data_IF_795425723446
#
_entry.id   IF_795425723446
#
_cell.length_a   1.000
_cell.length_b   1.000
_cell.length_c   1.000
_cell.angle_alpha   90.00
_cell.angle_beta   90.00
_cell.angle_gamma   90.00
#
_symmetry.space_group_name_H-M   'P 1'
#
loop_
_entity.id
_entity.type
_entity.pdbx_description
1 polymer ?
2 polymer ?
3 polymer ?
4 water ?
#
loop_
_entity_poly.entity_id
_entity_poly.type
_entity_poly.pdbx_seq_one_letter_code
_entity_poly.pdbx_strand_id
1 'polydeoxyribonucleotide' '(DC)(DA)(DC)(DC)(DG)(DA)(DT)(DC)(DG)(DA)(DC)(DT)' ?
2 'polydeoxyribonucleotide' '(DA)(DG)(DT)(DC)(DG)(6MA)(DT)(DC)(DG)(DG)(DT)(DG)' ?
#
# COMPACT_ATOMS: atom_id res chain seq x y z
N UNK E 14 -9.66 -16.36 8.64
CA UNK E 14 -8.63 -16.59 7.59
C UNK E 14 -8.83 -15.75 6.34
N UNK E 15 -9.89 -14.95 6.30
CA UNK E 15 -10.01 -14.05 5.18
C UNK E 15 -9.33 -12.82 5.74
N UNK E 16 -9.50 -12.60 7.03
CA UNK E 16 -8.85 -11.49 7.71
C UNK E 16 -7.34 -11.74 7.62
N UNK E 17 -6.96 -13.02 7.61
CA UNK E 17 -5.56 -13.41 7.53
C UNK E 17 -5.00 -13.32 6.11
N UNK E 18 -5.81 -13.66 5.12
CA UNK E 18 -5.36 -13.57 3.72
C UNK E 18 -5.19 -12.08 3.38
N UNK E 19 -6.07 -11.25 3.92
CA UNK E 19 -6.00 -9.82 3.69
C UNK E 19 -4.74 -9.28 4.36
N UNK E 20 -4.51 -9.72 5.58
CA UNK E 20 -3.33 -9.24 6.30
C UNK E 20 -2.11 -9.58 5.48
N UNK E 21 -2.02 -10.83 5.02
CA UNK E 21 -0.88 -11.29 4.23
C UNK E 21 -0.58 -10.43 3.00
N UNK E 22 -1.60 -10.20 2.18
CA UNK E 22 -1.46 -9.40 0.97
C UNK E 22 -1.05 -7.97 1.36
N UNK E 23 -1.61 -7.48 2.46
CA UNK E 23 -1.26 -6.15 2.90
C UNK E 23 0.21 -6.13 3.29
N UNK E 24 0.66 -7.20 3.96
CA UNK E 24 2.05 -7.26 4.35
C UNK E 24 2.92 -7.33 3.10
N UNK E 25 2.50 -8.14 2.13
CA UNK E 25 3.27 -8.27 0.92
C UNK E 25 3.53 -6.92 0.26
N UNK E 26 2.50 -6.11 0.16
CA UNK E 26 2.65 -4.80 -0.46
C UNK E 26 3.63 -3.94 0.29
N UNK E 27 3.88 -4.28 1.55
CA UNK E 27 4.81 -3.50 2.38
C UNK E 27 6.20 -4.16 2.44
N UNK E 28 6.23 -5.46 2.15
CA UNK E 28 7.45 -6.25 2.21
C UNK E 28 8.61 -5.70 1.40
N UNK E 29 9.82 -6.10 1.77
CA UNK E 29 11.02 -5.65 1.05
C UNK E 29 11.10 -6.38 -0.28
N UNK E 30 10.83 -7.68 -0.25
CA UNK E 30 10.90 -8.47 -1.46
C UNK E 30 9.99 -7.90 -2.55
N UNK E 31 8.80 -7.46 -2.16
CA UNK E 31 7.90 -6.90 -3.17
C UNK E 31 8.60 -5.66 -3.75
N UNK E 32 9.03 -4.77 -2.87
CA UNK E 32 9.72 -3.56 -3.30
C UNK E 32 10.88 -3.91 -4.24
N UNK E 33 11.56 -5.01 -3.94
CA UNK E 33 12.69 -5.44 -4.77
C UNK E 33 12.34 -5.75 -6.23
N UNK E 34 11.11 -6.17 -6.50
CA UNK E 34 10.71 -6.50 -7.87
C UNK E 34 10.86 -5.26 -8.74
N UNK E 35 11.62 -5.40 -9.82
CA UNK E 35 11.91 -4.29 -10.73
C UNK E 35 10.82 -3.84 -11.68
N UNK E 36 10.24 -4.79 -12.41
CA UNK E 36 9.18 -4.46 -13.35
C UNK E 36 7.79 -5.05 -13.02
N UNK E 37 6.77 -4.57 -13.72
CA UNK E 37 5.41 -5.04 -13.51
C UNK E 37 5.27 -6.56 -13.57
N UNK E 38 5.81 -7.17 -14.63
CA UNK E 38 5.71 -8.61 -14.74
C UNK E 38 6.29 -9.29 -13.49
N UNK E 39 7.34 -8.69 -12.92
CA UNK E 39 7.96 -9.27 -11.74
C UNK E 39 6.99 -9.22 -10.56
N UNK E 40 6.31 -8.10 -10.41
CA UNK E 40 5.36 -7.96 -9.32
C UNK E 40 4.20 -8.92 -9.59
N UNK E 41 3.81 -9.00 -10.86
CA UNK E 41 2.71 -9.87 -11.25
C UNK E 41 3.00 -11.32 -10.78
N UNK E 42 4.19 -11.82 -11.11
CA UNK E 42 4.58 -13.17 -10.74
C UNK E 42 4.55 -13.37 -9.22
N UNK E 43 5.08 -12.40 -8.50
CA UNK E 43 5.11 -12.53 -7.05
C UNK E 43 3.71 -12.43 -6.49
N UNK E 44 2.82 -11.75 -7.20
CA UNK E 44 1.45 -11.65 -6.71
C UNK E 44 0.80 -13.03 -6.83
N UNK E 45 0.94 -13.63 -8.01
CA UNK E 45 0.39 -14.94 -8.22
C UNK E 45 0.94 -15.93 -7.18
N UNK E 46 2.25 -16.05 -7.08
CA UNK E 46 2.83 -17.00 -6.11
C UNK E 46 2.28 -16.81 -4.72
N UNK E 47 2.16 -15.56 -4.30
CA UNK E 47 1.67 -15.31 -2.96
C UNK E 47 0.21 -15.75 -2.85
N UNK E 48 -0.60 -15.38 -3.84
CA UNK E 48 -2.02 -15.75 -3.78
C UNK E 48 -2.20 -17.24 -3.57
N UNK E 49 -1.51 -18.04 -4.38
CA UNK E 49 -1.58 -19.50 -4.28
C UNK E 49 -1.36 -19.96 -2.84
N UNK E 50 -0.14 -19.78 -2.35
CA UNK E 50 0.21 -20.23 -1.01
C UNK E 50 -0.87 -19.94 0.04
N UNK E 51 -1.72 -18.96 -0.24
CA UNK E 51 -2.77 -18.62 0.69
C UNK E 51 -3.93 -19.59 0.64
N UNK E 52 -4.22 -20.08 -0.55
CA UNK E 52 -5.31 -21.01 -0.72
C UNK E 52 -5.11 -21.61 -2.12
N UNK E 53 -4.47 -22.75 -2.16
CA UNK E 53 -4.20 -23.41 -3.43
C UNK E 53 -5.50 -23.68 -4.19
N UNK E 54 -6.49 -24.22 -3.49
CA UNK E 54 -7.79 -24.57 -4.06
C UNK E 54 -8.47 -23.40 -4.75
N UNK E 55 -8.75 -22.36 -3.97
CA UNK E 55 -9.40 -21.16 -4.48
C UNK E 55 -8.65 -20.61 -5.70
N UNK E 56 -7.32 -20.65 -5.63
CA UNK E 56 -6.48 -20.17 -6.72
C UNK E 56 -6.68 -21.10 -7.91
N UNK E 57 -6.93 -22.37 -7.62
CA UNK E 57 -7.18 -23.34 -8.68
C UNK E 57 -8.50 -22.98 -9.39
N UNK E 58 -9.55 -22.78 -8.61
CA UNK E 58 -10.84 -22.43 -9.18
C UNK E 58 -10.74 -21.11 -9.94
N UNK E 59 -10.44 -20.04 -9.19
CA UNK E 59 -10.32 -18.70 -9.76
C UNK E 59 -9.61 -18.74 -11.10
N UNK E 60 -8.70 -19.70 -11.23
CA UNK E 60 -7.93 -19.88 -12.45
C UNK E 60 -8.61 -20.57 -13.64
N UNK E 61 -9.53 -21.50 -13.37
CA UNK E 61 -10.23 -22.22 -14.43
C UNK E 61 -11.04 -21.24 -15.26
N UNK E 62 -11.74 -20.34 -14.56
CA UNK E 62 -12.56 -19.31 -15.21
C UNK E 62 -11.77 -18.19 -15.85
N UNK E 63 -10.45 -18.19 -15.69
CA UNK E 63 -9.62 -17.14 -16.25
C UNK E 63 -8.92 -17.55 -17.53
N UNK E 64 -9.43 -17.09 -18.65
CA UNK E 64 -8.86 -17.43 -19.95
C UNK E 64 -9.19 -16.30 -20.92
N UNK E 65 -8.53 -16.31 -22.07
CA UNK E 65 -8.79 -15.27 -23.05
C UNK E 65 -9.68 -15.82 -24.15
N UNK E 66 -9.82 -15.07 -25.24
CA UNK E 66 -10.65 -15.53 -26.35
C UNK E 66 -9.96 -16.67 -27.09
N UNK E 67 -8.69 -16.46 -27.46
CA UNK E 67 -7.90 -17.44 -28.19
C UNK E 67 -6.66 -17.94 -27.43
N UNK E 68 -6.43 -17.42 -26.23
CA UNK E 68 -5.25 -17.83 -25.47
C UNK E 68 -5.62 -18.46 -24.14
N UNK E 69 -4.97 -19.55 -23.76
CA UNK E 69 -5.27 -20.08 -22.44
C UNK E 69 -4.43 -19.13 -21.60
N UNK E 70 -4.80 -18.90 -20.35
CA UNK E 70 -4.03 -18.00 -19.51
C UNK E 70 -3.25 -18.74 -18.45
N UNK E 71 -3.79 -19.86 -17.99
CA UNK E 71 -3.12 -20.64 -16.96
C UNK E 71 -3.20 -22.13 -17.25
N UNK E 72 -2.10 -22.83 -17.01
CA UNK E 72 -2.07 -24.27 -17.24
C UNK E 72 -1.01 -24.91 -16.37
N UNK E 73 -1.10 -26.23 -16.21
CA UNK E 73 -0.14 -26.98 -15.39
C UNK E 73 1.14 -27.31 -16.14
N UNK E 74 1.25 -26.82 -17.37
CA UNK E 74 2.45 -27.07 -18.18
C UNK E 74 2.67 -26.09 -19.31
N UNK E 75 3.89 -25.58 -19.41
CA UNK E 75 4.26 -24.63 -20.45
C UNK E 75 3.71 -25.02 -21.81
N UNK E 76 3.63 -26.33 -22.02
CA UNK E 76 3.15 -26.91 -23.27
C UNK E 76 1.75 -26.47 -23.66
N UNK E 77 0.80 -26.60 -22.75
CA UNK E 77 -0.59 -26.23 -23.05
C UNK E 77 -0.68 -24.77 -23.47
N UNK E 78 0.04 -23.90 -22.75
CA UNK E 78 0.04 -22.47 -23.02
C UNK E 78 0.64 -22.10 -24.37
N UNK E 79 1.80 -22.67 -24.67
CA UNK E 79 2.47 -22.40 -25.93
C UNK E 79 1.67 -22.92 -27.12
N UNK E 80 0.80 -23.88 -26.82
CA UNK E 80 0.00 -24.55 -27.83
C UNK E 80 -1.32 -23.94 -28.27
N UNK E 81 -1.87 -23.02 -27.48
CA UNK E 81 -3.14 -22.41 -27.86
C UNK E 81 -2.98 -20.98 -28.41
N UNK E 82 -1.99 -20.25 -27.90
CA UNK E 82 -1.73 -18.90 -28.37
C UNK E 82 -0.39 -18.84 -29.09
N UNK E 83 -0.18 -17.83 -29.93
CA UNK E 83 1.08 -17.69 -30.67
C UNK E 83 2.28 -17.55 -29.75
N UNK E 84 2.63 -16.32 -29.41
CA UNK E 84 3.75 -16.12 -28.51
C UNK E 84 3.07 -15.64 -27.24
N UNK E 85 3.29 -16.32 -26.13
CA UNK E 85 2.65 -15.92 -24.90
C UNK E 85 3.67 -15.70 -23.78
N UNK E 86 4.93 -16.00 -24.07
CA UNK E 86 6.02 -15.87 -23.13
C UNK E 86 5.62 -16.50 -21.81
N UNK E 87 5.22 -17.76 -21.87
CA UNK E 87 4.82 -18.43 -20.62
C UNK E 87 5.92 -18.33 -19.58
N UNK E 88 5.56 -18.42 -18.31
CA UNK E 88 6.55 -18.35 -17.26
C UNK E 88 6.01 -19.13 -16.09
N UNK E 89 6.83 -20.05 -15.58
CA UNK E 89 6.37 -20.87 -14.47
C UNK E 89 6.17 -19.89 -13.33
N UNK E 90 5.23 -20.20 -12.45
CA UNK E 90 4.93 -19.34 -11.33
C UNK E 90 5.57 -20.00 -10.14
N UNK E 91 6.58 -19.37 -9.56
CA UNK E 91 7.30 -19.91 -8.39
C UNK E 91 6.45 -20.54 -7.29
N UNK E 92 6.95 -21.64 -6.71
CA UNK E 92 6.23 -22.31 -5.64
C UNK E 92 4.82 -22.72 -6.03
N UNK E 93 4.67 -23.13 -7.28
CA UNK E 93 3.36 -23.47 -7.80
C UNK E 93 3.35 -24.47 -8.96
N UNK E 94 2.27 -25.27 -9.06
CA UNK E 94 2.14 -26.25 -10.13
C UNK E 94 1.64 -25.62 -11.43
N UNK E 95 1.55 -24.28 -11.45
CA UNK E 95 1.04 -23.55 -12.62
C UNK E 95 2.01 -22.74 -13.46
N UNK E 96 1.55 -22.42 -14.66
CA UNK E 96 2.28 -21.60 -15.62
C UNK E 96 1.31 -20.52 -16.05
N UNK E 97 1.81 -19.35 -16.39
CA UNK E 97 0.96 -18.25 -16.84
C UNK E 97 1.58 -17.52 -18.00
N UNK E 98 0.73 -17.02 -18.89
CA UNK E 98 1.27 -16.28 -20.03
C UNK E 98 1.69 -14.91 -19.53
N UNK E 99 2.79 -14.43 -20.10
CA UNK E 99 3.37 -13.17 -19.71
C UNK E 99 3.30 -12.03 -20.75
N UNK E 100 3.04 -12.37 -22.00
CA UNK E 100 2.98 -11.36 -23.06
C UNK E 100 1.63 -10.61 -23.05
N UNK E 101 1.47 -9.75 -22.05
CA UNK E 101 0.24 -8.97 -21.86
C UNK E 101 0.59 -7.60 -21.32
N UNK E 102 -0.17 -6.57 -21.69
CA UNK E 102 0.12 -5.24 -21.14
C UNK E 102 -0.26 -5.18 -19.67
N UNK E 103 0.14 -4.11 -18.99
CA UNK E 103 -0.15 -4.00 -17.56
C UNK E 103 -1.64 -4.02 -17.20
N UNK E 104 -2.47 -3.40 -18.05
CA UNK E 104 -3.90 -3.37 -17.77
C UNK E 104 -4.48 -4.77 -17.72
N UNK E 105 -3.93 -5.64 -18.54
CA UNK E 105 -4.41 -6.99 -18.58
C UNK E 105 -3.86 -7.86 -17.42
N UNK E 106 -2.67 -7.51 -16.89
CA UNK E 106 -2.14 -8.27 -15.77
C UNK E 106 -3.00 -7.92 -14.57
N UNK E 107 -3.49 -6.67 -14.55
CA UNK E 107 -4.39 -6.20 -13.49
C UNK E 107 -5.71 -6.96 -13.59
N UNK E 108 -6.30 -7.00 -14.79
CA UNK E 108 -7.56 -7.72 -14.98
C UNK E 108 -7.41 -9.10 -14.39
N UNK E 109 -6.29 -9.75 -14.72
CA UNK E 109 -6.05 -11.11 -14.23
C UNK E 109 -6.00 -11.16 -12.73
N UNK E 110 -5.30 -10.22 -12.11
CA UNK E 110 -5.19 -10.24 -10.67
C UNK E 110 -6.52 -9.93 -10.04
N UNK E 111 -7.28 -9.06 -10.70
CA UNK E 111 -8.60 -8.69 -10.19
C UNK E 111 -9.51 -9.90 -10.23
N UNK E 112 -9.60 -10.55 -11.39
CA UNK E 112 -10.42 -11.73 -11.54
C UNK E 112 -10.11 -12.73 -10.43
N UNK E 113 -8.83 -13.08 -10.33
CA UNK E 113 -8.39 -14.03 -9.34
C UNK E 113 -8.68 -13.59 -7.90
N UNK E 114 -8.41 -12.32 -7.58
CA UNK E 114 -8.67 -11.90 -6.23
C UNK E 114 -10.14 -11.75 -5.90
N UNK E 115 -11.00 -11.51 -6.90
CA UNK E 115 -12.44 -11.39 -6.62
C UNK E 115 -12.93 -12.79 -6.32
N UNK E 116 -12.57 -13.73 -7.18
CA UNK E 116 -12.94 -15.11 -7.01
C UNK E 116 -12.56 -15.64 -5.63
N UNK E 117 -11.40 -15.23 -5.12
CA UNK E 117 -10.91 -15.68 -3.81
C UNK E 117 -11.50 -14.86 -2.68
N UNK E 118 -12.54 -14.11 -3.00
CA UNK E 118 -13.23 -13.33 -1.98
C UNK E 118 -12.45 -12.27 -1.21
N UNK E 119 -11.56 -11.55 -1.89
CA UNK E 119 -10.82 -10.47 -1.23
C UNK E 119 -11.62 -9.17 -1.37
N UNK E 120 -11.51 -8.28 -0.39
CA UNK E 120 -12.26 -7.02 -0.47
C UNK E 120 -11.86 -6.21 -1.71
N UNK E 121 -12.75 -5.32 -2.15
CA UNK E 121 -12.47 -4.52 -3.33
C UNK E 121 -11.33 -3.54 -3.15
N UNK E 122 -11.33 -2.80 -2.05
CA UNK E 122 -10.30 -1.81 -1.82
C UNK E 122 -8.87 -2.38 -1.82
N UNK E 123 -8.73 -3.64 -1.42
CA UNK E 123 -7.42 -4.26 -1.39
C UNK E 123 -7.00 -4.55 -2.82
N UNK E 124 -7.91 -5.14 -3.57
CA UNK E 124 -7.69 -5.47 -4.97
C UNK E 124 -7.29 -4.20 -5.74
N UNK E 125 -7.97 -3.12 -5.41
CA UNK E 125 -7.71 -1.86 -6.06
C UNK E 125 -6.33 -1.38 -5.67
N UNK E 126 -5.96 -1.57 -4.41
CA UNK E 126 -4.63 -1.17 -3.99
C UNK E 126 -3.54 -2.07 -4.58
N UNK E 127 -3.79 -3.38 -4.65
CA UNK E 127 -2.84 -4.33 -5.23
C UNK E 127 -2.57 -3.90 -6.66
N UNK E 128 -3.59 -3.99 -7.52
CA UNK E 128 -3.46 -3.59 -8.92
C UNK E 128 -2.75 -2.25 -9.13
N UNK E 129 -2.95 -1.30 -8.22
CA UNK E 129 -2.31 -0.02 -8.39
C UNK E 129 -0.80 -0.09 -8.25
N UNK E 130 -0.27 -1.20 -7.72
CA UNK E 130 1.17 -1.29 -7.58
C UNK E 130 1.81 -2.15 -8.67
N UNK E 131 1.01 -2.78 -9.51
CA UNK E 131 1.61 -3.61 -10.54
C UNK E 131 2.34 -2.70 -11.51
N UNK F 14 9.82 0.44 24.39
CA UNK F 14 8.60 1.10 23.88
C UNK F 14 8.77 1.67 22.47
N UNK F 15 10.01 1.89 22.01
CA UNK F 15 10.18 2.40 20.66
C UNK F 15 9.61 1.30 19.78
N UNK F 16 9.88 0.05 20.17
CA UNK F 16 9.38 -1.09 19.43
C UNK F 16 7.86 -1.15 19.59
N UNK F 17 7.37 -0.81 20.77
CA UNK F 17 5.93 -0.78 21.03
C UNK F 17 5.33 0.26 20.11
N UNK F 18 6.12 1.27 19.77
CA UNK F 18 5.68 2.33 18.87
C UNK F 18 5.78 1.79 17.45
N UNK F 19 6.91 1.18 17.13
CA UNK F 19 7.12 0.61 15.81
C UNK F 19 5.97 -0.35 15.51
N UNK F 20 5.72 -1.24 16.45
CA UNK F 20 4.65 -2.21 16.30
C UNK F 20 3.34 -1.50 16.03
N UNK F 21 3.02 -0.53 16.87
CA UNK F 21 1.79 0.23 16.71
C UNK F 21 1.63 0.74 15.28
N UNK F 22 2.70 1.32 14.73
CA UNK F 22 2.66 1.83 13.37
C UNK F 22 2.44 0.73 12.35
N UNK F 23 3.25 -0.33 12.41
CA UNK F 23 3.09 -1.42 11.46
C UNK F 23 1.64 -1.90 11.49
N UNK F 24 1.12 -2.17 12.68
CA UNK F 24 -0.25 -2.63 12.80
C UNK F 24 -1.21 -1.72 12.06
N UNK F 25 -1.09 -0.41 12.29
CA UNK F 25 -1.97 0.57 11.63
C UNK F 25 -1.96 0.35 10.13
N UNK F 26 -0.76 0.33 9.54
CA UNK F 26 -0.60 0.13 8.10
C UNK F 26 -1.29 -1.13 7.60
N UNK F 27 -1.67 -2.01 8.53
CA UNK F 27 -2.33 -3.24 8.16
C UNK F 27 -3.79 -3.23 8.61
N UNK F 28 -4.19 -2.19 9.33
CA UNK F 28 -5.55 -2.10 9.83
C UNK F 28 -6.61 -1.82 8.75
N UNK F 29 -7.86 -2.09 9.06
CA UNK F 29 -8.91 -1.81 8.12
C UNK F 29 -9.19 -0.32 8.15
N UNK F 30 -9.01 0.30 9.31
CA UNK F 30 -9.28 1.73 9.40
C UNK F 30 -8.29 2.52 8.56
N UNK F 31 -7.12 1.97 8.32
CA UNK F 31 -6.13 2.67 7.49
C UNK F 31 -6.49 2.38 6.04
N UNK F 32 -6.88 1.13 5.79
CA UNK F 32 -7.28 0.70 4.46
C UNK F 32 -8.48 1.49 3.94
N UNK F 33 -9.33 1.99 4.83
CA UNK F 33 -10.53 2.74 4.48
C UNK F 33 -10.31 4.21 4.11
N UNK F 34 -9.15 4.76 4.43
CA UNK F 34 -8.89 6.17 4.10
C UNK F 34 -8.74 6.26 2.57
N UNK F 35 -9.60 7.06 1.95
CA UNK F 35 -9.61 7.19 0.49
C UNK F 35 -8.50 7.98 -0.18
N UNK F 36 -8.18 9.17 0.34
CA UNK F 36 -7.15 10.00 -0.26
C UNK F 36 -5.89 10.09 0.57
N UNK F 37 -4.87 10.75 0.01
CA UNK F 37 -3.60 10.93 0.69
C UNK F 37 -3.76 11.69 1.99
N UNK F 38 -4.43 12.83 1.93
CA UNK F 38 -4.66 13.64 3.12
C UNK F 38 -5.30 12.80 4.23
N UNK F 39 -6.24 11.92 3.88
CA UNK F 39 -6.90 11.06 4.87
C UNK F 39 -5.91 10.13 5.53
N UNK F 40 -4.98 9.57 4.76
CA UNK F 40 -4.00 8.67 5.33
C UNK F 40 -2.98 9.50 6.11
N UNK F 41 -2.80 10.74 5.66
CA UNK F 41 -1.87 11.66 6.30
C UNK F 41 -2.35 12.03 7.70
N UNK F 42 -3.59 12.50 7.81
CA UNK F 42 -4.19 12.87 9.09
C UNK F 42 -4.18 11.69 10.05
N UNK F 43 -4.70 10.56 9.60
CA UNK F 43 -4.74 9.39 10.45
C UNK F 43 -3.36 8.97 10.91
N UNK F 44 -2.35 9.21 10.08
CA UNK F 44 -1.01 8.84 10.46
C UNK F 44 -0.61 9.79 11.57
N UNK F 45 -0.90 11.08 11.38
CA UNK F 45 -0.54 12.12 12.37
C UNK F 45 -1.14 11.87 13.74
N UNK F 46 -2.45 11.65 13.76
CA UNK F 46 -3.14 11.36 15.00
C UNK F 46 -2.52 10.17 15.73
N UNK F 47 -2.24 9.11 14.99
CA UNK F 47 -1.68 7.92 15.60
C UNK F 47 -0.33 8.24 16.21
N UNK F 48 0.50 8.97 15.47
CA UNK F 48 1.81 9.31 15.97
C UNK F 48 1.67 10.16 17.21
N UNK F 49 0.69 11.05 17.22
CA UNK F 49 0.49 11.90 18.38
C UNK F 49 0.11 11.08 19.60
N UNK F 50 -0.86 10.19 19.42
CA UNK F 50 -1.35 9.36 20.51
C UNK F 50 -0.26 8.45 21.07
N UNK F 51 0.69 8.07 20.24
CA UNK F 51 1.77 7.21 20.68
C UNK F 51 2.81 7.92 21.56
N UNK F 52 2.91 9.23 21.42
CA UNK F 52 3.86 10.00 22.24
C UNK F 52 3.62 11.50 22.07
N UNK F 53 2.65 12.04 22.81
CA UNK F 53 2.30 13.46 22.73
C UNK F 53 3.50 14.44 22.72
N UNK F 54 4.47 14.18 23.60
CA UNK F 54 5.70 14.98 23.75
C UNK F 54 6.66 14.94 22.56
N UNK F 55 6.91 13.75 22.03
CA UNK F 55 7.85 13.61 20.91
C UNK F 55 7.32 14.33 19.70
N UNK F 56 6.04 14.10 19.43
CA UNK F 56 5.32 14.71 18.33
C UNK F 56 5.50 16.23 18.42
N UNK F 57 5.12 16.81 19.57
CA UNK F 57 5.24 18.24 19.80
C UNK F 57 6.66 18.75 19.53
N UNK F 58 7.65 17.96 19.93
CA UNK F 58 9.04 18.33 19.73
C UNK F 58 9.34 18.39 18.24
N UNK F 59 8.85 17.42 17.49
CA UNK F 59 9.07 17.41 16.06
C UNK F 59 8.23 18.53 15.47
N UNK F 60 7.07 18.77 16.09
CA UNK F 60 6.14 19.82 15.67
C UNK F 60 6.76 21.21 15.63
N UNK F 61 7.43 21.58 16.72
CA UNK F 61 8.08 22.87 16.81
C UNK F 61 9.21 23.01 15.81
N UNK F 62 9.74 21.90 15.30
CA UNK F 62 10.84 21.94 14.33
C UNK F 62 10.38 21.79 12.87
N UNK F 63 9.07 21.65 12.68
CA UNK F 63 8.56 21.51 11.33
C UNK F 63 7.88 22.79 10.86
N UNK F 64 8.57 23.53 10.01
CA UNK F 64 8.04 24.76 9.44
C UNK F 64 8.63 24.97 8.06
N UNK F 65 7.94 25.75 7.23
CA UNK F 65 8.44 26.02 5.89
C UNK F 65 9.15 27.36 5.82
N UNK F 66 9.21 27.93 4.63
CA UNK F 66 9.84 29.23 4.41
C UNK F 66 8.99 30.32 5.07
N UNK F 67 7.74 30.43 4.64
CA UNK F 67 6.84 31.42 5.20
C UNK F 67 5.63 30.76 5.85
N UNK F 68 5.34 29.54 5.42
CA UNK F 68 4.19 28.79 5.94
C UNK F 68 4.44 28.12 7.29
N UNK F 69 3.42 28.15 8.15
CA UNK F 69 3.50 27.52 9.47
C UNK F 69 2.73 26.20 9.38
N UNK F 70 3.47 25.11 9.26
CA UNK F 70 2.85 23.80 9.15
C UNK F 70 1.92 23.41 10.30
N UNK F 71 2.38 23.51 11.54
CA UNK F 71 1.54 23.13 12.67
C UNK F 71 1.31 24.25 13.68
N UNK F 72 0.10 24.29 14.22
CA UNK F 72 -0.27 25.29 15.22
C UNK F 72 -1.40 24.71 16.05
N UNK F 73 -1.66 25.33 17.19
CA UNK F 73 -2.73 24.88 18.07
C UNK F 73 -4.07 25.50 17.73
N UNK F 74 -4.11 26.33 16.70
CA UNK F 74 -5.35 26.98 16.29
C UNK F 74 -5.43 27.11 14.78
N UNK F 75 -6.64 26.97 14.24
CA UNK F 75 -6.84 27.11 12.80
C UNK F 75 -6.36 28.50 12.37
N UNK F 76 -6.45 29.44 13.30
CA UNK F 76 -6.05 30.83 13.05
C UNK F 76 -4.58 30.94 12.63
N UNK F 77 -3.69 30.58 13.54
CA UNK F 77 -2.26 30.65 13.29
C UNK F 77 -1.84 30.19 11.89
N UNK F 78 -2.46 29.12 11.41
CA UNK F 78 -2.11 28.57 10.11
C UNK F 78 -2.61 29.45 8.97
N UNK F 79 -3.82 29.96 9.13
CA UNK F 79 -4.46 30.81 8.13
C UNK F 79 -3.88 32.21 8.05
N UNK F 80 -2.98 32.54 8.98
CA UNK F 80 -2.36 33.87 9.00
C UNK F 80 -1.02 33.85 8.28
N UNK F 81 -0.27 32.78 8.48
CA UNK F 81 1.05 32.65 7.89
C UNK F 81 1.06 32.14 6.44
N UNK F 82 -0.13 32.08 5.86
CA UNK F 82 -0.31 31.62 4.50
C UNK F 82 -1.82 31.51 4.43
N UNK F 83 -2.45 32.04 3.39
CA UNK F 83 -3.91 32.00 3.34
C UNK F 83 -4.61 30.74 2.81
N UNK F 84 -4.19 30.24 1.66
CA UNK F 84 -4.87 29.06 1.14
C UNK F 84 -4.29 27.72 1.59
N UNK F 85 -3.79 27.72 2.83
CA UNK F 85 -3.15 26.57 3.44
C UNK F 85 -4.09 25.40 3.66
N UNK F 86 -5.39 25.69 3.62
CA UNK F 86 -6.40 24.67 3.83
C UNK F 86 -6.15 23.86 5.11
N UNK F 87 -5.99 24.54 6.25
CA UNK F 87 -5.74 23.84 7.51
C UNK F 87 -6.84 22.83 7.84
N UNK F 88 -6.51 21.87 8.70
CA UNK F 88 -7.47 20.85 9.13
C UNK F 88 -7.10 20.44 10.54
N UNK F 89 -8.11 20.10 11.34
CA UNK F 89 -7.84 19.68 12.69
C UNK F 89 -7.51 18.19 12.79
N UNK F 90 -6.40 17.89 13.47
CA UNK F 90 -5.96 16.53 13.66
C UNK F 90 -6.71 15.93 14.84
N UNK F 91 -7.61 14.98 14.56
CA UNK F 91 -8.46 14.28 15.55
C UNK F 91 -7.70 13.59 16.69
N UNK F 92 -8.14 13.85 17.92
CA UNK F 92 -7.52 13.28 19.11
C UNK F 92 -6.27 14.06 19.48
N UNK F 93 -6.20 15.28 18.99
CA UNK F 93 -5.04 16.14 19.19
C UNK F 93 -5.48 17.60 19.30
N UNK F 94 -4.64 18.45 19.92
CA UNK F 94 -5.00 19.87 20.05
C UNK F 94 -4.42 20.64 18.86
N UNK F 95 -3.86 19.89 17.91
CA UNK F 95 -3.21 20.44 16.72
C UNK F 95 -4.06 20.62 15.49
N UNK F 96 -3.56 21.46 14.57
CA UNK F 96 -4.19 21.74 13.30
C UNK F 96 -3.04 21.73 12.29
N UNK F 97 -3.15 20.90 11.25
CA UNK F 97 -2.07 20.85 10.26
C UNK F 97 -2.54 21.44 8.93
N UNK F 98 -1.61 21.64 8.02
CA UNK F 98 -1.95 22.20 6.70
C UNK F 98 -2.07 21.08 5.69
N UNK F 99 -2.97 21.25 4.72
CA UNK F 99 -3.15 20.20 3.72
C UNK F 99 -2.92 20.63 2.26
N UNK F 100 -2.73 21.92 2.04
CA UNK F 100 -2.50 22.44 0.70
C UNK F 100 -1.06 22.12 0.34
N UNK F 101 -0.77 20.86 0.07
CA UNK F 101 0.58 20.41 -0.24
C UNK F 101 0.47 19.17 -1.11
N UNK F 102 1.52 18.83 -1.84
CA UNK F 102 1.47 17.62 -2.69
C UNK F 102 1.85 16.43 -1.83
N UNK F 103 1.78 15.21 -2.38
CA UNK F 103 2.10 14.02 -1.60
C UNK F 103 3.55 14.04 -1.14
N UNK F 104 4.41 14.70 -1.91
CA UNK F 104 5.81 14.78 -1.54
C UNK F 104 6.02 15.50 -0.21
N UNK F 105 5.54 16.73 -0.13
CA UNK F 105 5.71 17.48 1.10
C UNK F 105 5.06 16.75 2.30
N UNK F 106 3.97 16.03 2.07
CA UNK F 106 3.29 15.29 3.14
C UNK F 106 4.19 14.18 3.65
N UNK F 107 4.92 13.54 2.73
CA UNK F 107 5.85 12.49 3.12
C UNK F 107 7.01 13.14 3.86
N UNK F 108 7.52 14.24 3.31
CA UNK F 108 8.60 14.96 3.96
C UNK F 108 8.19 15.14 5.41
N UNK F 109 7.09 15.85 5.62
CA UNK F 109 6.58 16.10 6.96
C UNK F 109 6.56 14.83 7.81
N UNK F 110 5.85 13.81 7.34
CA UNK F 110 5.79 12.56 8.08
C UNK F 110 7.18 12.01 8.37
N UNK F 111 8.03 11.99 7.34
CA UNK F 111 9.38 11.48 7.53
C UNK F 111 10.08 12.25 8.63
N UNK F 112 9.96 13.57 8.59
CA UNK F 112 10.57 14.41 9.60
C UNK F 112 10.01 13.96 10.94
N UNK F 113 8.72 14.21 11.16
CA UNK F 113 8.06 13.85 12.41
C UNK F 113 8.58 12.51 12.91
N UNK F 114 8.48 11.48 12.08
CA UNK F 114 8.90 10.17 12.50
C UNK F 114 10.39 10.04 12.78
N UNK F 115 11.20 10.90 12.16
CA UNK F 115 12.64 10.86 12.41
C UNK F 115 12.86 11.34 13.84
N UNK F 116 12.23 12.47 14.17
CA UNK F 116 12.31 13.06 15.50
C UNK F 116 11.86 12.09 16.57
N UNK F 117 10.86 11.29 16.25
CA UNK F 117 10.33 10.28 17.17
C UNK F 117 11.27 9.09 17.18
N UNK F 118 12.35 9.19 16.40
CA UNK F 118 13.43 8.20 16.31
C UNK F 118 13.05 6.86 15.72
N UNK F 119 12.06 6.86 14.84
CA UNK F 119 11.66 5.62 14.21
C UNK F 119 12.71 5.25 13.17
N UNK F 120 12.76 3.97 12.78
CA UNK F 120 13.74 3.49 11.78
C UNK F 120 13.37 3.78 10.31
N UNK F 121 14.38 4.16 9.52
CA UNK F 121 14.18 4.47 8.11
C UNK F 121 13.48 3.34 7.36
N UNK F 122 13.60 2.14 7.88
CA UNK F 122 12.96 0.98 7.29
C UNK F 122 11.43 1.08 7.47
N UNK F 123 10.99 1.54 8.64
CA UNK F 123 9.56 1.69 8.87
C UNK F 123 9.04 2.95 8.15
N UNK F 124 9.75 4.05 8.36
CA UNK F 124 9.39 5.32 7.77
C UNK F 124 9.27 5.22 6.26
N UNK F 125 10.12 4.41 5.63
CA UNK F 125 10.05 4.24 4.18
C UNK F 125 8.73 3.56 3.79
N UNK F 126 8.42 2.46 4.46
CA UNK F 126 7.20 1.71 4.20
C UNK F 126 5.97 2.60 4.38
N UNK F 127 5.94 3.34 5.47
CA UNK F 127 4.85 4.26 5.79
C UNK F 127 4.62 5.26 4.66
N UNK F 128 5.65 6.03 4.33
CA UNK F 128 5.55 7.03 3.27
C UNK F 128 5.15 6.40 1.95
N UNK F 129 5.60 5.18 1.73
CA UNK F 129 5.25 4.51 0.49
C UNK F 129 3.73 4.32 0.45
N UNK F 130 3.07 4.48 1.59
CA UNK F 130 1.62 4.27 1.62
C UNK F 130 0.81 5.54 1.53
N UNK F 131 1.39 6.70 1.80
CA UNK F 131 0.61 7.92 1.72
C UNK F 131 0.28 8.19 0.26
#
# INVERSE_FOLDING_TARGET
>E
VASPAIVEAKPVKTIKDKVRAMRELLLSDEYAEQKRAVNRFMLLLSTLYSLDAQAFAEATESLHGRTRVYFAADEQTLLKNGNQTKPKHVPGTPYWVITNTNTGRKCSMIEHIMQSMQFPAELIEKVCGTI
>F
VASPAIVEAKPVKTIKDKVRAMRELLLSDEYAEQKRAVNRFMLLLSTLYSLDAQAFAEATESLHGRTRVYFAADEQTLLKNGNQTKPKHVPGTPYWVITNTNTGRKCSMIEHIMQSMQFPAELIEKVCGTI
#
